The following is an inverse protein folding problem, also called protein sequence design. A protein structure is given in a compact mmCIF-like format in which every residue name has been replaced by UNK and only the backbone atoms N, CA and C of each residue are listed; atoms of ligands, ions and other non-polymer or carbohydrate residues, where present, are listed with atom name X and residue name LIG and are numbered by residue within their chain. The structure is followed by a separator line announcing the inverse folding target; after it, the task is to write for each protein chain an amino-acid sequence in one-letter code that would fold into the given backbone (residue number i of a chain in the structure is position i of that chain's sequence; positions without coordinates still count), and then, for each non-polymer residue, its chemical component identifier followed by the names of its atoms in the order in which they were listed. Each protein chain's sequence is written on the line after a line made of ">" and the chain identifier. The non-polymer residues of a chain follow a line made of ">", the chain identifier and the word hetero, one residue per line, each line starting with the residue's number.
data_IF_020358053343
#
_entry.id   IF_020358053343
#
_cell.length_a   1.000
_cell.length_b   1.000
_cell.length_c   1.000
_cell.angle_alpha   90.00
_cell.angle_beta   90.00
_cell.angle_gamma   90.00
#
_symmetry.space_group_name_H-M   'P 1'
#
loop_
_entity.id
_entity.type
_entity.pdbx_description
1 polymer ?
#
# COMPACT_ATOMS: atom_id res chain seq x y z
N UNK A 1 -1.28 -14.64 0.83
CA UNK A 1 -1.07 -13.58 -0.58
C UNK A 1 0.30 -13.88 -0.96
N UNK A 2 1.04 -14.79 -2.14
CA UNK A 2 2.53 -15.36 -2.59
C UNK A 2 3.43 -14.22 -2.93
N UNK A 3 4.23 -14.62 -2.89
CA UNK A 3 5.13 -13.05 -3.38
C UNK A 3 4.67 -13.18 -4.45
N UNK A 4 4.56 -14.02 -5.66
CA UNK A 4 4.18 -13.33 -7.27
C UNK A 4 3.22 -12.99 -7.44
N UNK A 5 1.63 -13.14 -6.41
CA UNK A 5 1.02 -12.25 -6.52
C UNK A 5 1.32 -10.68 -5.96
N UNK A 6 2.34 -10.63 -5.15
CA UNK A 6 2.37 -9.07 -5.32
C UNK A 6 3.43 -8.41 -6.11
N UNK A 7 3.84 -9.09 -6.83
CA UNK A 7 5.18 -8.59 -7.80
C UNK A 7 3.99 -8.62 -9.35
N UNK A 8 2.94 -9.00 -9.15
CA UNK A 8 2.05 -8.85 -10.12
C UNK A 8 1.52 -7.50 -10.14
N UNK A 9 0.45 -7.75 -8.96
CA UNK A 9 -0.07 -6.68 -8.60
C UNK A 9 0.89 -5.03 -8.48
N UNK A 10 1.97 -4.99 -8.48
CA UNK A 10 3.32 -4.08 -8.19
C UNK A 10 3.22 -3.81 -10.07
N UNK A 11 3.31 -4.91 -10.87
CA UNK A 11 3.85 -4.28 -11.77
C UNK A 11 2.08 -3.92 -13.11
N UNK A 12 1.07 -4.20 -12.41
CA UNK A 12 -0.05 -3.44 -12.86
C UNK A 12 -0.52 -2.14 -12.49
N UNK A 13 0.36 -1.98 -12.09
CA UNK A 13 0.64 -0.19 -11.08
C UNK A 13 -0.84 0.20 -10.19
N UNK A 14 -0.94 1.47 -9.81
CA UNK A 14 -2.16 2.22 -9.27
C UNK A 14 -3.47 1.81 -9.96
N UNK A 15 -4.38 2.06 -9.23
CA UNK A 15 -5.99 1.87 -10.20
C UNK A 15 -6.91 2.21 -8.94
N UNK A 16 -7.85 2.29 -8.84
CA UNK A 16 -9.30 2.32 -7.92
C UNK A 16 -8.82 1.28 -6.67
N UNK A 17 -8.38 0.01 -6.91
CA UNK A 17 -8.01 -0.94 -5.82
C UNK A 17 -6.73 -0.82 -5.20
N UNK A 18 -5.94 -0.55 -5.91
CA UNK A 18 -4.28 -0.52 -5.32
C UNK A 18 -3.97 1.06 -5.35
N UNK A 19 -3.40 1.15 -4.12
CA UNK A 19 -2.52 2.37 -3.75
C UNK A 19 -1.21 1.95 -3.35
N UNK A 20 0.23 2.50 -3.78
CA UNK A 20 1.29 2.52 -3.46
C UNK A 20 1.52 3.82 -2.43
N UNK A 21 1.85 3.69 -1.62
CA UNK A 21 3.16 4.17 -0.67
C UNK A 21 4.19 4.08 -0.58
N UNK A 22 4.91 4.74 -0.68
CA UNK A 22 6.81 4.72 -0.58
C UNK A 22 7.15 4.43 1.10
N UNK A 23 6.29 5.17 2.12
CA UNK A 23 6.76 5.20 3.34
C UNK A 23 5.17 5.16 3.92
N UNK A 24 4.86 4.79 5.62
CA UNK A 24 4.08 4.69 6.01
C UNK A 24 3.44 6.44 6.01
N UNK A 25 2.12 6.43 5.91
CA UNK A 25 1.06 7.65 5.94
C UNK A 25 0.75 7.93 7.46
N UNK A 26 0.47 8.78 7.24
CA UNK A 26 -0.39 9.52 8.93
C UNK A 26 -1.67 8.80 9.15
N UNK A 27 -1.98 8.25 10.35
CA UNK A 27 -3.03 7.76 10.37
C UNK A 27 -4.44 8.12 10.29
N UNK A 28 -4.58 9.25 10.15
CA UNK A 28 -5.86 9.83 9.38
C UNK A 28 -5.42 9.69 8.08
N UNK A 29 -4.45 9.11 7.06
CA UNK A 29 -4.51 9.14 5.98
C UNK A 29 -4.54 7.72 5.69
N UNK A 30 -4.45 6.70 6.05
CA UNK A 30 -4.45 5.36 6.24
C UNK A 30 -5.74 5.37 6.27
N UNK A 31 -6.42 5.60 7.28
CA UNK A 31 -7.98 5.72 8.23
C UNK A 31 -8.53 6.10 7.12
N UNK A 32 -8.45 7.03 6.18
CA UNK A 32 -9.24 7.44 5.16
C UNK A 32 -9.01 6.36 4.02
N UNK A 33 -8.09 6.33 3.29
CA UNK A 33 -8.05 4.82 2.42
C UNK A 33 -9.13 3.98 2.60
N UNK A 34 -8.62 3.42 3.99
CA UNK A 34 -9.40 2.04 4.69
C UNK A 34 -10.61 2.41 4.07
N UNK A 35 -11.12 3.20 4.39
CA UNK A 35 -12.80 4.03 4.92
C UNK A 35 -13.55 4.12 2.72
N UNK A 36 -12.19 4.66 1.97
CA UNK A 36 -12.55 4.42 0.59
C UNK A 36 -12.70 3.25 -0.16
N UNK A 37 -11.93 2.42 0.62
CA UNK A 37 -11.94 0.75 0.18
C UNK A 37 -13.25 0.51 0.67
N UNK A 38 -13.40 0.31 2.04
CA UNK A 38 -14.77 -0.20 2.50
C UNK A 38 -16.18 -0.16 1.83
N UNK A 39 -16.01 1.40 1.23
CA UNK A 39 -17.28 2.18 0.71
C UNK A 39 -16.75 1.69 -0.73
N UNK A 40 -16.07 1.18 -1.15
CA UNK A 40 -15.43 0.43 -3.03
C UNK A 40 -15.76 -0.81 -2.87
N UNK A 41 -15.33 -1.68 -4.18
CA UNK A 41 -15.01 -2.69 -3.81
C UNK A 41 -13.65 -3.36 -3.23
N UNK A 42 -13.43 -2.57 -2.44
CA UNK A 42 -12.09 -2.81 -1.61
C UNK A 42 -11.05 -2.62 -2.02
N UNK A 43 -9.87 -2.93 -1.86
CA UNK A 43 -8.59 -2.38 -2.26
C UNK A 43 -7.61 -2.69 -1.43
N UNK A 44 -6.15 -2.62 -1.47
CA UNK A 44 -4.86 -2.81 -1.31
C UNK A 44 -3.81 -1.67 -1.17
N UNK A 45 -3.68 -1.80 0.17
CA UNK A 45 -2.50 -0.32 0.31
C UNK A 45 -1.55 -1.35 0.01
N UNK A 46 -0.16 -0.97 -0.86
CA UNK A 46 1.31 -1.58 -0.53
C UNK A 46 1.67 -0.26 0.04
N UNK A 47 3.02 -0.71 0.77
CA UNK A 47 3.76 0.15 1.50
C UNK A 47 5.02 -0.12 1.02
N UNK A 48 6.07 0.92 0.63
CA UNK A 48 7.62 0.31 0.45
C UNK A 48 7.65 0.55 -1.03
N UNK A 49 6.71 0.76 -2.01
CA UNK A 49 6.55 1.28 -3.20
C UNK A 49 6.72 2.25 -3.35
N UNK A 50 6.93 2.72 -4.34
CA UNK A 50 7.17 4.35 -4.92
C UNK A 50 6.19 4.24 -6.04
N UNK A 51 5.54 5.97 -7.07
CA UNK A 51 4.16 5.76 -7.53
C UNK A 51 4.77 5.53 -8.89
N UNK A 52 6.20 4.82 -9.51
CA UNK A 52 6.64 4.00 -10.56
C UNK A 52 6.58 2.33 -10.39
N UNK A 53 6.29 1.75 -9.21
CA UNK A 53 6.66 0.76 -8.84
C UNK A 53 7.56 0.37 -8.10
N UNK A 54 8.57 1.18 -8.56
CA UNK A 54 10.05 0.69 -7.94
C UNK A 54 9.93 0.50 -6.21
N UNK A 55 10.31 -0.71 -5.51
CA UNK A 55 10.38 -1.30 -4.32
C UNK A 55 11.58 -0.71 -3.91
N UNK A 56 11.16 0.38 -2.47
CA UNK A 56 12.14 0.99 -1.91
C UNK A 56 12.40 0.28 -0.53
N UNK A 57 11.47 -0.93 -0.15
CA UNK A 57 11.19 -1.23 1.52
C UNK A 57 10.59 -0.08 2.21
N UNK A 58 10.88 -1.11 3.45
CA UNK A 58 10.41 -0.01 4.79
C UNK A 58 11.22 -0.10 6.03
N UNK A 59 12.08 0.83 6.42
CA UNK A 59 12.78 0.32 7.59
C UNK A 59 12.29 0.16 8.79
N UNK A 60 12.64 -0.69 9.39
CA UNK A 60 12.36 -1.64 10.34
C UNK A 60 11.85 -0.88 11.44
N UNK A 61 11.92 0.87 11.92
CA UNK A 61 11.62 2.21 12.66
C UNK A 61 10.21 2.51 12.59
N UNK A 62 9.82 1.84 11.29
CA UNK A 62 8.61 2.47 10.38
C UNK A 62 7.52 1.21 10.58
N UNK A 63 7.79 0.03 10.96
CA UNK A 63 7.13 -1.11 11.31
C UNK A 63 6.24 -1.03 12.88
N UNK A 64 7.35 -0.85 13.85
CA UNK A 64 6.87 -0.54 15.28
C UNK A 64 6.18 0.90 15.11
N UNK A 65 5.75 1.55 14.06
CA UNK A 65 4.28 2.24 14.38
C UNK A 65 2.50 1.99 13.95
N UNK A 66 3.37 0.66 13.30
CA UNK A 66 1.69 0.25 12.84
C UNK A 66 1.19 -0.98 13.90
N UNK A 67 2.12 -1.54 14.89
CA UNK A 67 1.94 -1.92 16.10
C UNK A 67 1.61 -1.99 17.51
#
# INVERSE_FOLDING_TARGET
>A
MKPEDLMSLIKRGEGADIEFKEKLPKDRDIAKQFVCFANSDGGKLIIGVDKKGNIKGLPAEELDKIL
#
